data_IF_250115345573
#
_entry.id   IF_250115345573
#
_cell.length_a   1.000
_cell.length_b   1.000
_cell.length_c   1.000
_cell.angle_alpha   90.00
_cell.angle_beta   90.00
_cell.angle_gamma   90.00
#
_symmetry.space_group_name_H-M   'P 1'
#
loop_
_entity.id
_entity.type
_entity.pdbx_description
1 polymer ?
#
# COMPACT_ATOMS: atom_id res chain seq x y z
N UNK A 1 24.33 -9.30 11.76
CA UNK A 1 25.31 -9.90 12.36
C UNK A 1 26.29 -8.92 11.54
N UNK A 2 26.86 -9.61 10.52
CA UNK A 2 28.29 -9.19 9.38
C UNK A 2 27.86 -7.74 9.34
N UNK A 3 26.51 -6.99 8.57
CA UNK A 3 26.55 -5.43 8.55
C UNK A 3 26.94 -4.76 10.00
N UNK A 4 26.65 -4.79 11.27
CA UNK A 4 27.26 -4.30 12.59
C UNK A 4 28.48 -4.80 12.62
N UNK A 5 28.76 -6.27 12.59
CA UNK A 5 30.35 -6.26 12.81
C UNK A 5 31.44 -5.54 11.59
N UNK A 6 30.92 -5.12 10.26
CA UNK A 6 31.64 -4.47 9.65
C UNK A 6 31.79 -2.85 10.12
N UNK A 7 30.08 -2.24 10.60
CA UNK A 7 30.63 -1.16 10.82
C UNK A 7 31.10 -0.88 12.41
N UNK A 8 31.43 -1.99 12.87
CA UNK A 8 32.19 -1.77 14.45
C UNK A 8 33.71 -1.89 13.55
N UNK A 9 33.96 -2.87 12.65
CA UNK A 9 35.44 -2.86 12.10
C UNK A 9 36.08 -1.71 11.46
N UNK A 10 35.01 -1.03 10.35
CA UNK A 10 35.39 0.09 9.76
C UNK A 10 34.83 1.41 10.01
N UNK A 11 34.31 1.82 11.05
CA UNK A 11 33.66 2.82 11.40
C UNK A 11 32.90 3.34 10.71
N UNK A 12 32.18 2.37 9.66
CA UNK A 12 30.68 2.49 8.68
C UNK A 12 29.84 3.48 9.48
N UNK A 13 28.80 4.16 9.23
CA UNK A 13 27.53 4.46 9.91
C UNK A 13 26.77 2.81 8.83
N UNK A 14 25.81 2.25 9.66
CA UNK A 14 25.36 1.22 8.79
C UNK A 14 23.99 1.47 9.47
N UNK A 15 22.96 1.15 8.99
CA UNK A 15 21.62 1.23 9.20
C UNK A 15 20.85 -0.11 8.94
N UNK A 16 19.88 -0.58 9.86
CA UNK A 16 19.31 -2.33 9.49
C UNK A 16 17.51 -1.82 9.91
N UNK A 17 17.31 -1.71 8.48
CA UNK A 17 15.77 -1.12 8.47
C UNK A 17 15.24 -2.96 9.27
N UNK A 18 14.21 -2.87 10.11
CA UNK A 18 13.34 -4.30 10.15
C UNK A 18 11.72 -3.75 9.96
N UNK A 19 10.67 -4.01 9.34
CA UNK A 19 9.70 -3.84 9.01
C UNK A 19 8.79 -4.87 9.00
N UNK A 20 7.65 -4.94 8.73
CA UNK A 20 6.65 -5.94 8.39
C UNK A 20 6.44 -6.31 6.85
N UNK A 21 5.50 -7.02 6.11
CA UNK A 21 5.01 -7.37 4.96
C UNK A 21 5.25 -5.63 3.95
N UNK A 22 6.02 -5.77 2.96
CA UNK A 22 6.25 -4.72 1.89
C UNK A 22 5.16 -4.58 1.03
N UNK A 23 4.24 -3.43 1.14
CA UNK A 23 3.17 -3.37 -0.02
C UNK A 23 3.83 -1.98 -0.73
N UNK A 24 3.51 -2.94 -2.35
CA UNK A 24 4.55 -1.74 -3.26
C UNK A 24 4.39 -2.55 -4.65
N UNK A 25 4.92 -2.44 -5.86
CA UNK A 25 4.48 -2.99 -6.69
C UNK A 25 5.38 -4.16 -7.20
N UNK A 26 5.02 -5.25 -7.33
CA UNK A 26 5.77 -6.63 -7.42
C UNK A 26 5.49 -7.63 -8.59
N UNK A 27 5.97 -8.92 -8.56
CA UNK A 27 5.79 -9.88 -9.53
C UNK A 27 4.46 -10.63 -8.65
N UNK A 28 3.23 -10.63 -9.25
CA UNK A 28 2.34 -11.28 -9.40
C UNK A 28 2.20 -12.61 -9.05
N UNK A 29 1.34 -12.83 -8.22
CA UNK A 29 1.75 -15.06 -7.85
C UNK A 29 3.63 -15.12 -7.14
N UNK A 30 4.11 -14.15 -6.61
CA UNK A 30 5.41 -14.23 -6.42
C UNK A 30 5.65 -13.14 -4.61
N UNK A 31 5.52 -14.42 -3.71
CA UNK A 31 5.51 -13.57 -2.23
C UNK A 31 4.88 -12.25 -1.92
N UNK A 32 4.08 -11.87 -2.72
CA UNK A 32 3.34 -10.61 -2.02
C UNK A 32 1.48 -11.31 -2.20
N UNK A 33 0.83 -11.24 -1.28
CA UNK A 33 -0.76 -11.25 -1.68
C UNK A 33 -1.39 -10.21 -1.77
N UNK A 34 -0.60 -9.32 -1.28
CA UNK A 34 -1.67 -7.87 -2.13
C UNK A 34 -1.48 -7.36 -3.48
N UNK A 35 -0.12 -7.66 -3.61
CA UNK A 35 0.29 -7.61 -5.19
C UNK A 35 -0.19 -8.54 -6.11
N UNK A 36 -0.40 -9.68 -5.55
CA UNK A 36 -1.32 -10.74 -6.60
C UNK A 36 -2.64 -10.72 -6.43
N UNK A 37 -3.61 -9.73 -5.49
CA UNK A 37 -5.15 -9.69 -5.16
C UNK A 37 -5.23 -8.14 -6.60
N UNK A 38 -4.21 -7.19 -6.46
CA UNK A 38 -4.34 -5.86 -7.31
C UNK A 38 -4.30 -6.56 -8.73
N UNK A 39 -3.30 -7.19 -8.67
CA UNK A 39 -3.36 -7.55 -10.58
C UNK A 39 -4.89 -8.70 -11.22
N UNK A 40 -4.53 -9.59 -9.98
CA UNK A 40 -6.04 -10.68 -10.26
C UNK A 40 -7.29 -9.34 -10.68
N UNK A 41 -8.10 -8.70 -9.38
CA UNK A 41 -8.40 -8.09 -9.58
C UNK A 41 -8.87 -6.92 -11.21
N UNK A 42 -7.65 -6.05 -11.15
CA UNK A 42 -7.19 -5.46 -12.18
C UNK A 42 -7.27 -5.99 -13.70
N UNK A 43 -6.63 -7.66 -13.89
CA UNK A 43 -7.06 -8.28 -14.92
C UNK A 43 -8.13 -9.34 -15.04
N UNK A 44 -9.15 -9.39 -14.41
CA UNK A 44 -10.42 -10.19 -14.03
C UNK A 44 -9.88 -11.78 -14.14
N UNK A 45 -8.80 -12.14 -13.11
CA UNK A 45 -8.26 -13.31 -12.99
C UNK A 45 -8.51 -13.78 -11.92
N UNK A 46 -9.05 -14.80 -11.86
CA UNK A 46 -9.57 -15.82 -10.78
C UNK A 46 -8.44 -15.65 -9.45
N UNK A 47 -8.55 -15.46 -8.28
CA UNK A 47 -7.65 -15.65 -7.01
C UNK A 47 -8.90 -16.22 -5.97
N UNK A 48 -8.00 -16.94 -5.14
CA UNK A 48 -9.11 -17.27 -3.66
C UNK A 48 -7.93 -16.41 -2.15
N UNK A 49 -8.86 -16.17 -1.34
CA UNK A 49 -8.45 -16.00 -0.39
C UNK A 49 -8.87 -17.27 0.80
N UNK A 50 -7.72 -17.59 1.40
CA UNK A 50 -8.36 -19.07 2.20
C UNK A 50 -8.80 -18.48 3.20
N UNK A 51 -8.44 -17.78 4.30
CA UNK A 51 -9.42 -16.72 5.20
C UNK A 51 -9.25 -15.11 5.15
N UNK A 52 -10.35 -14.94 5.18
CA UNK A 52 -10.79 -13.56 4.96
C UNK A 52 -10.46 -12.95 6.33
N UNK A 53 -10.49 -13.28 7.56
CA UNK A 53 -10.40 -12.72 8.64
C UNK A 53 -8.55 -12.76 8.94
N UNK A 54 -7.54 -13.35 8.42
CA UNK A 54 -6.34 -13.50 8.63
C UNK A 54 -6.03 -11.61 8.58
N UNK A 55 -5.67 -10.85 9.21
CA UNK A 55 -5.19 -9.68 9.61
C UNK A 55 -3.59 -9.96 8.97
N UNK A 56 -3.09 -8.98 8.24
CA UNK A 56 -1.55 -8.48 7.51
C UNK A 56 -1.08 -7.00 8.39
N UNK A 57 0.33 -7.06 9.09
CA UNK A 57 0.85 -6.03 9.02
C UNK A 57 1.53 -5.27 7.69
N UNK A 58 1.06 -4.41 7.49
CA UNK A 58 1.70 -3.25 6.08
C UNK A 58 2.29 -2.61 5.86
N UNK A 59 3.50 -2.02 5.88
CA UNK A 59 4.49 -1.23 4.71
C UNK A 59 4.22 -0.90 3.90
N UNK A 60 3.98 -0.01 3.54
CA UNK A 60 3.73 0.93 1.93
C UNK A 60 5.08 1.02 1.84
N UNK A 61 5.54 1.33 0.09
CA UNK A 61 7.30 1.31 -0.38
C UNK A 61 7.71 2.56 -0.02
N UNK A 62 6.49 3.23 -0.26
CA UNK A 62 6.38 4.94 -0.52
C UNK A 62 7.39 5.67 1.14
N UNK A 63 6.40 5.22 1.84
CA UNK A 63 6.93 5.22 3.45
C UNK A 63 8.40 4.90 4.02
N UNK A 64 8.52 3.76 3.52
CA UNK A 64 10.10 2.72 3.57
C UNK A 64 10.88 3.65 2.91
N UNK A 65 10.92 4.46 1.72
CA UNK A 65 11.78 5.29 0.87
C UNK A 65 11.76 6.70 1.95
N UNK A 66 11.15 7.27 2.45
CA UNK A 66 11.05 7.89 2.68
C UNK A 66 11.71 8.36 4.10
N UNK A 67 11.02 7.04 5.07
CA UNK A 67 12.27 6.59 6.68
C UNK A 67 13.50 6.12 6.01
N UNK A 68 14.24 5.92 4.92
CA UNK A 68 15.23 5.87 4.28
C UNK A 68 15.82 7.43 4.00
N UNK A 69 15.32 8.25 3.25
CA UNK A 69 15.64 9.39 3.55
C UNK A 69 15.66 10.15 5.15
N UNK A 70 14.96 9.77 5.76
CA UNK A 70 15.13 10.16 7.32
C UNK A 70 16.69 10.03 7.68
N UNK A 71 16.99 8.66 7.31
CA UNK A 71 18.22 8.19 7.48
C UNK A 71 19.66 9.22 6.81
N UNK A 72 19.37 9.71 6.13
CA UNK A 72 20.52 10.75 5.09
C UNK A 72 20.24 12.01 6.10
N UNK A 73 19.37 12.36 6.91
CA UNK A 73 18.80 13.57 7.58
C UNK A 73 18.81 13.32 8.99
N UNK A 74 19.96 12.53 9.34
CA UNK A 74 19.61 11.86 10.83
C UNK A 74 18.64 11.73 12.08
N UNK A 75 17.62 11.58 11.30
CA UNK A 75 16.42 11.39 11.98
C UNK A 75 15.62 10.15 11.84
N UNK A 76 16.27 9.41 11.85
CA UNK A 76 15.55 8.25 11.86
C UNK A 76 15.24 7.77 13.05
N UNK A 77 14.32 6.66 13.09
CA UNK A 77 13.70 6.18 14.02
C UNK A 77 14.61 4.89 14.60
N UNK A 78 14.81 4.61 16.54
CA UNK A 78 15.96 3.11 16.32
C UNK A 78 14.06 2.42 17.37
N UNK A 79 14.75 1.11 17.40
CA UNK A 79 13.96 0.14 17.62
C UNK A 79 14.74 -1.17 18.18
N UNK A 80 14.63 -1.97 18.98
CA UNK A 80 14.88 -3.04 19.65
C UNK A 80 13.65 -4.27 19.54
N UNK A 81 14.08 -5.74 19.16
CA UNK A 81 13.00 -6.66 19.46
C UNK A 81 13.24 -7.56 20.13
N UNK A 82 12.20 -7.89 21.27
CA UNK A 82 11.55 -8.97 21.99
C UNK A 82 10.68 -9.51 21.10
N UNK A 83 11.66 -10.92 20.79
CA UNK A 83 11.14 -11.38 19.75
C UNK A 83 11.21 -11.32 18.41
N UNK A 84 9.22 -11.29 18.02
CA UNK A 84 9.15 -10.47 16.53
C UNK A 84 8.16 -9.21 16.82
N UNK A 85 8.06 -8.09 17.86
CA UNK A 85 7.89 -7.77 18.59
C UNK A 85 8.44 -6.07 18.41
N UNK A 86 8.23 -4.83 18.09
CA UNK A 86 8.96 -4.29 17.79
C UNK A 86 8.53 -3.03 19.17
N UNK A 87 9.93 -2.79 19.96
CA UNK A 87 9.68 -2.16 21.04
C UNK A 87 10.88 -0.98 20.73
N UNK A 88 10.21 0.21 20.95
CA UNK A 88 11.11 1.51 20.89
C UNK A 88 11.88 1.74 21.62
N UNK A 89 12.91 2.36 21.17
CA UNK A 89 14.51 2.45 22.20
C UNK A 89 14.96 3.63 21.27
N UNK A 90 15.31 4.77 21.67
CA UNK A 90 16.37 5.82 20.58
C UNK A 90 17.91 5.04 20.86
N UNK A 91 18.27 4.66 21.60
CA UNK A 91 19.24 3.76 21.40
C UNK A 91 19.62 2.28 20.94
N UNK A 92 18.33 2.06 19.94
CA UNK A 92 17.76 1.08 19.42
C UNK A 92 18.87 0.23 18.06
N UNK A 93 19.41 -0.87 18.14
CA UNK A 93 20.25 -1.67 17.11
C UNK A 93 19.17 -0.95 15.83
N UNK A 94 18.23 -1.46 15.90
CA UNK A 94 17.62 -1.55 13.91
C UNK A 94 17.13 -0.23 14.03
N UNK A 95 16.78 0.00 12.76
CA UNK A 95 15.70 1.08 12.39
C UNK A 95 14.49 0.43 11.98
N UNK A 96 13.04 1.45 12.19
CA UNK A 96 12.12 0.89 11.77
C UNK A 96 11.56 1.98 10.97
N UNK A 97 10.31 2.14 10.36
CA UNK A 97 9.36 3.30 10.06
C UNK A 97 7.97 2.70 10.84
N UNK A 98 7.16 3.96 11.62
CA UNK A 98 6.22 3.86 12.16
C UNK A 98 5.05 3.77 11.65
N UNK A 99 4.74 3.81 10.42
CA UNK A 99 3.81 4.12 9.81
C UNK A 99 3.36 2.70 8.84
N UNK A 100 2.41 1.91 9.89
CA UNK A 100 2.38 0.48 9.18
C UNK A 100 1.13 0.61 9.30
N UNK A 101 -0.08 -0.16 8.59
CA UNK A 101 -1.37 -0.29 8.07
C UNK A 101 -1.69 -1.98 8.65
N UNK A 102 -2.80 -2.39 9.99
CA UNK A 102 -2.81 -3.63 10.17
C UNK A 102 -4.74 -3.59 9.74
N UNK A 103 -4.96 -4.60 8.45
CA UNK A 103 -5.49 -5.03 7.95
C UNK A 103 -6.03 -6.14 7.59
N UNK A 104 -7.30 -6.24 7.51
CA UNK A 104 -7.66 -7.82 6.99
C UNK A 104 -7.76 -8.37 5.14
N UNK A 105 -6.90 -9.22 4.94
CA UNK A 105 -7.18 -10.44 3.64
C UNK A 105 -8.96 -9.77 3.41
N UNK A 106 -9.88 -9.89 3.69
CA UNK A 106 -10.99 -9.66 3.75
C UNK A 106 -11.18 -7.64 2.88
N UNK A 107 -11.15 -6.76 3.70
CA UNK A 107 -10.78 -5.45 3.98
C UNK A 107 -10.19 -5.03 3.02
N UNK A 108 -8.72 -6.03 2.28
CA UNK A 108 -7.90 -5.31 1.12
C UNK A 108 -8.76 -5.91 -0.06
N UNK A 109 -9.78 -7.40 -0.37
CA UNK A 109 -10.24 -7.12 -1.64
C UNK A 109 -11.75 -6.54 -1.29
N UNK A 110 -12.26 -6.33 -0.49
CA UNK A 110 -13.16 -5.34 -0.55
C UNK A 110 -13.48 -3.98 -1.28
N UNK A 111 -12.34 -3.42 -0.84
CA UNK A 111 -11.41 -1.88 -1.37
C UNK A 111 -11.38 -2.57 -3.32
N UNK A 112 -10.61 -3.65 -3.33
CA UNK A 112 -10.06 -3.59 -4.61
C UNK A 112 -11.33 -3.85 -5.64
N UNK A 113 -12.89 -4.26 -5.17
CA UNK A 113 -13.95 -4.63 -5.74
C UNK A 113 -14.56 -3.32 -5.82
N UNK A 114 -14.74 -2.63 -4.98
CA UNK A 114 -14.37 -1.13 -4.87
C UNK A 114 -14.10 -0.16 -5.46
N UNK A 115 -12.95 -0.27 -5.93
CA UNK A 115 -11.96 0.20 -7.00
C UNK A 115 -12.31 -0.19 -8.56
N UNK A 116 -12.49 -1.60 -8.80
CA UNK A 116 -13.00 -2.11 -9.87
C UNK A 116 -14.05 -1.79 -10.54
N UNK A 117 -15.27 -1.68 -9.65
CA UNK A 117 -16.42 -1.05 -10.25
C UNK A 117 -16.78 0.48 -9.96
N UNK A 118 -15.46 0.69 -9.33
CA UNK A 118 -15.58 2.75 -9.47
C UNK A 118 -16.04 3.67 -10.89
N UNK A 119 -15.84 2.60 -11.89
CA UNK A 119 -15.67 3.12 -13.64
C UNK A 119 -17.04 3.32 -14.25
N UNK A 120 -18.25 1.93 -13.56
CA UNK A 120 -19.40 1.68 -13.79
C UNK A 120 -19.77 2.62 -12.85
N UNK A 121 -19.61 2.71 -11.48
CA UNK A 121 -20.70 3.16 -10.48
C UNK A 121 -20.39 4.86 -10.36
N UNK A 122 -18.94 5.04 -10.79
CA UNK A 122 -18.79 6.52 -10.31
C UNK A 122 -18.65 6.45 -9.15
N UNK A 123 -18.26 5.84 -7.92
CA UNK A 123 -18.52 5.86 -6.82
C UNK A 123 -17.03 5.38 -6.17
N UNK A 124 -16.34 6.54 -5.90
CA UNK A 124 -15.18 6.30 -5.21
C UNK A 124 -15.52 5.86 -3.43
N UNK A 125 -14.59 5.34 -3.09
CA UNK A 125 -14.43 4.86 -1.71
C UNK A 125 -13.58 6.33 -1.18
N UNK A 126 -13.85 6.41 0.11
CA UNK A 126 -13.35 6.75 1.40
C UNK A 126 -12.04 7.08 1.35
N UNK A 127 -10.72 7.62 0.79
CA UNK A 127 -9.59 7.50 0.80
C UNK A 127 -8.66 8.69 1.31
N UNK A 128 -8.89 9.43 2.76
CA UNK A 128 -8.20 10.47 3.01
C UNK A 128 -6.94 9.95 3.11
N UNK A 129 -5.88 11.15 2.71
CA UNK A 129 -4.55 11.26 2.74
C UNK A 129 -3.98 10.51 3.99
N UNK A 130 -2.47 9.77 3.47
CA UNK A 130 -2.08 8.63 4.02
C UNK A 130 -2.79 7.83 4.64
N UNK A 131 -3.87 7.35 3.99
CA UNK A 131 -4.61 6.21 4.48
C UNK A 131 -4.67 4.91 3.83
N UNK A 132 -4.74 3.64 4.87
CA UNK A 132 -4.42 2.37 3.53
C UNK A 132 -5.61 2.40 2.33
N UNK A 133 -6.50 2.39 2.58
CA UNK A 133 -7.09 2.52 1.11
C UNK A 133 -6.64 3.71 -0.02
N UNK A 134 -5.91 4.55 0.08
CA UNK A 134 -5.36 5.50 -1.00
C UNK A 134 -4.04 4.84 -1.36
N UNK A 135 -3.42 4.49 -0.68
CA UNK A 135 -2.17 3.63 -0.41
C UNK A 135 -2.05 2.25 -1.80
N UNK A 136 -3.03 1.78 -1.42
CA UNK A 136 -4.17 0.28 -2.08
C UNK A 136 -4.89 0.78 -3.54
N UNK A 137 -5.00 1.79 -3.68
CA UNK A 137 -5.86 2.21 -4.90
C UNK A 137 -4.43 2.58 -5.71
N UNK A 138 -3.27 3.34 -5.16
CA UNK A 138 -2.69 4.09 -6.35
C UNK A 138 -1.57 2.59 -6.37
N UNK A 139 -1.49 1.58 -5.69
CA UNK A 139 -1.17 0.33 -6.23
C UNK A 139 -1.70 -0.75 -7.11
N UNK A 140 -3.23 -0.92 -6.99
CA UNK A 140 -3.99 -1.34 -7.84
C UNK A 140 -3.85 -0.78 -9.26
N UNK A 141 -3.53 0.45 -9.45
CA UNK A 141 -3.36 1.52 -10.28
C UNK A 141 -2.65 1.16 -11.41
N UNK A 142 -1.15 0.74 -10.52
CA UNK A 142 0.47 0.09 -11.39
C UNK A 142 -0.09 -0.89 -12.27
N UNK A 143 -1.11 -1.95 -11.56
CA UNK A 143 -1.58 -3.06 -12.14
C UNK A 143 -2.84 -3.19 -13.32
N UNK A 144 -3.23 -1.97 -13.48
CA UNK A 144 -4.08 -2.12 -14.32
C UNK A 144 -3.91 -1.78 -15.50
N UNK A 145 -4.47 -2.58 -16.70
CA UNK A 145 -3.94 -2.54 -18.14
C UNK A 145 -4.38 -1.32 -19.03
N UNK A 146 -3.59 -0.38 -19.65
CA UNK A 146 -3.39 0.67 -20.38
C UNK A 146 -5.21 1.08 -20.76
N UNK A 147 -5.77 -0.06 -21.30
CA UNK A 147 -7.05 0.34 -22.07
C UNK A 147 -8.27 0.50 -20.92
N UNK A 148 -7.80 0.16 -19.79
CA UNK A 148 -8.89 0.27 -18.80
C UNK A 148 -8.68 1.49 -18.07
N UNK A 149 -7.52 2.13 -18.11
CA UNK A 149 -7.46 3.69 -17.74
C UNK A 149 -8.75 4.50 -17.88
N UNK A 150 -9.29 4.35 -19.09
CA UNK A 150 -10.22 5.11 -20.27
C UNK A 150 -11.55 4.47 -20.40
N UNK A 151 -12.61 5.03 -19.78
CA UNK A 151 -13.73 4.57 -19.52
C UNK A 151 -14.51 5.90 -19.83
N UNK A 152 -15.68 5.78 -20.88
CA UNK A 152 -16.84 6.84 -21.34
C UNK A 152 -17.87 7.23 -20.39
N UNK A 153 -17.95 8.61 -20.15
CA UNK A 153 -19.01 8.75 -19.53
C UNK A 153 -20.27 9.32 -19.64
N UNK A 154 -21.52 9.09 -19.34
CA UNK A 154 -22.66 8.95 -19.92
C UNK A 154 -23.44 10.88 -19.70
N UNK A 155 -23.20 11.14 -21.10
CA UNK A 155 -23.94 12.26 -21.14
C UNK A 155 -24.90 12.61 -20.81
N UNK A 156 -25.82 13.09 -20.19
CA UNK A 156 -27.69 13.19 -20.42
C UNK A 156 -27.46 14.50 -21.31
N UNK A 157 -28.43 14.82 -22.19
CA UNK A 157 -28.35 15.83 -23.09
C UNK A 157 -30.39 16.41 -23.50
N UNK A 158 -30.53 17.37 -22.85
CA UNK A 158 -31.65 17.69 -23.16
C UNK A 158 -31.63 19.04 -23.88
N UNK A 159 -33.08 19.71 -24.34
CA UNK A 159 -33.38 21.16 -25.04
C UNK A 159 -32.84 22.53 -24.06
N UNK A 160 -32.28 22.11 -22.84
CA UNK A 160 -31.53 23.06 -22.01
C UNK A 160 -30.19 22.88 -22.32
N UNK A 161 -29.19 21.62 -22.45
CA UNK A 161 -28.15 21.90 -22.36
C UNK A 161 -27.76 20.14 -22.01
N UNK A 162 -26.32 19.86 -21.73
CA UNK A 162 -26.01 18.52 -21.38
C UNK A 162 -25.05 18.63 -19.70
N UNK A 163 -25.33 17.50 -19.30
CA UNK A 163 -24.71 17.19 -17.60
C UNK A 163 -24.61 15.59 -18.13
N UNK A 164 -22.89 16.16 -17.74
CA UNK A 164 -21.70 14.82 -17.44
C UNK A 164 -21.63 14.49 -15.53
N UNK A 165 -21.89 13.18 -15.51
CA UNK A 165 -21.24 13.24 -14.23
C UNK A 165 -19.99 12.39 -13.94
N UNK A 166 -19.27 13.11 -13.34
CA UNK A 166 -17.51 12.10 -13.50
C UNK A 166 -17.35 11.19 -11.96
N UNK A 167 -17.87 12.29 -10.88
CA UNK A 167 -17.16 10.56 -10.32
C UNK A 167 -18.46 11.30 -8.87
N UNK A 168 -18.54 10.60 -7.38
CA UNK A 168 -18.90 10.39 -6.36
C UNK A 168 -18.20 9.79 -5.28
N UNK A 169 -18.33 10.81 -4.24
CA UNK A 169 -17.31 10.33 -2.85
C UNK A 169 -18.24 9.73 -2.10
N UNK A 170 -18.11 8.41 -1.56
CA UNK A 170 -18.73 8.62 -0.10
C UNK A 170 -18.53 9.48 0.97
N UNK A 171 -18.07 10.65 1.02
CA UNK A 171 -17.74 11.43 2.27
C UNK A 171 -18.50 13.04 1.65
N UNK A 172 -19.76 12.41 0.87
CA UNK A 172 -20.57 13.95 0.27
C UNK A 172 -21.84 13.37 0.62
#
# INVERSE_FOLDING_TARGET
ELFFDYAQETGAKVAVYRFPNLMGHSRPKYNSAVSTFCWAVANDEPFTVNDRSTELELLYIDDLVEGMFDLLENKEKHCEFDGVETVLKEDGRYCFVPLTHKVTLGEIVDLLQKFKQQPITLMMPKMPDGSFAKKLYSLYLTYLPTDKFKYTLKMNVDNRGSFTELVHTEDC
#
